data_IF_222288874453
#
_entry.id   IF_222288874453
#
_cell.length_a   1.000
_cell.length_b   1.000
_cell.length_c   1.000
_cell.angle_alpha   90.00
_cell.angle_beta   90.00
_cell.angle_gamma   90.00
#
_symmetry.space_group_name_H-M   'P 1'
#
loop_
_entity.id
_entity.type
_entity.pdbx_description
1 polymer ?
2 water ?
#
# COMPACT_ATOMS: atom_id res chain seq x y z
N UNK A 3 32.27 -10.20 2.27
CA UNK A 3 32.32 -10.49 0.82
C UNK A 3 30.91 -10.67 0.28
N UNK A 4 30.58 -9.94 -0.78
CA UNK A 4 29.21 -9.89 -1.28
C UNK A 4 29.07 -10.51 -2.66
N UNK A 5 27.96 -11.21 -2.86
CA UNK A 5 27.63 -11.79 -4.15
C UNK A 5 27.54 -10.68 -5.18
N UNK A 6 27.60 -11.04 -6.45
CA UNK A 6 27.58 -10.06 -7.53
C UNK A 6 26.35 -9.17 -7.46
N UNK A 7 25.18 -9.79 -7.40
CA UNK A 7 23.92 -9.03 -7.42
C UNK A 7 23.79 -8.11 -6.22
N UNK A 8 24.24 -8.57 -5.06
CA UNK A 8 24.12 -7.78 -3.85
C UNK A 8 25.00 -6.56 -3.95
N UNK A 9 26.22 -6.76 -4.46
CA UNK A 9 27.16 -5.67 -4.67
C UNK A 9 26.56 -4.59 -5.53
N UNK A 10 25.95 -5.00 -6.64
CA UNK A 10 25.34 -4.06 -7.57
C UNK A 10 24.16 -3.33 -6.93
N UNK A 11 23.31 -4.06 -6.23
CA UNK A 11 22.18 -3.44 -5.56
C UNK A 11 22.67 -2.34 -4.61
N UNK A 12 23.67 -2.64 -3.80
CA UNK A 12 24.21 -1.63 -2.89
C UNK A 12 24.67 -0.40 -3.68
N UNK A 13 25.51 -0.62 -4.68
CA UNK A 13 26.03 0.47 -5.50
C UNK A 13 24.90 1.28 -6.11
N UNK A 14 23.79 0.63 -6.45
CA UNK A 14 22.61 1.32 -6.96
C UNK A 14 21.93 2.14 -5.89
N UNK A 15 21.48 1.49 -4.83
CA UNK A 15 20.85 2.17 -3.70
C UNK A 15 21.71 3.31 -3.13
N UNK A 16 23.00 3.06 -2.96
CA UNK A 16 23.92 4.09 -2.47
C UNK A 16 24.25 5.14 -3.50
N UNK A 17 23.64 5.03 -4.69
CA UNK A 17 23.92 5.91 -5.81
C UNK A 17 25.41 6.23 -5.95
N UNK A 18 26.20 5.18 -6.13
CA UNK A 18 27.64 5.30 -6.28
C UNK A 18 27.97 5.85 -7.67
N UNK A 19 28.96 6.75 -7.72
CA UNK A 19 29.57 7.18 -8.97
C UNK A 19 29.99 5.94 -9.76
N UNK A 20 29.28 5.63 -10.83
CA UNK A 20 29.66 4.48 -11.67
C UNK A 20 31.04 4.70 -12.27
N UNK A 21 32.05 4.34 -11.48
CA UNK A 21 33.46 4.54 -11.76
C UNK A 21 34.20 3.84 -10.63
N UNK A 22 33.63 3.92 -9.43
CA UNK A 22 34.15 3.16 -8.29
C UNK A 22 33.25 1.95 -8.03
N UNK A 23 32.53 1.56 -9.08
CA UNK A 23 31.61 0.44 -9.00
C UNK A 23 32.23 -0.82 -9.55
N UNK A 24 32.24 -1.88 -8.73
CA UNK A 24 32.89 -3.13 -9.09
C UNK A 24 32.08 -4.03 -10.04
N UNK A 25 30.77 -3.83 -10.11
CA UNK A 25 29.94 -4.59 -11.05
C UNK A 25 29.25 -3.67 -12.04
N UNK A 26 30.01 -3.06 -12.94
CA UNK A 26 29.47 -2.07 -13.86
C UNK A 26 28.34 -2.60 -14.73
N UNK A 27 28.60 -3.66 -15.48
CA UNK A 27 27.67 -4.17 -16.48
C UNK A 27 26.29 -4.50 -15.89
N UNK A 28 26.26 -4.90 -14.63
CA UNK A 28 24.99 -5.21 -13.99
C UNK A 28 24.35 -3.97 -13.41
N UNK A 29 25.11 -3.22 -12.61
CA UNK A 29 24.64 -1.92 -12.11
C UNK A 29 23.95 -1.21 -13.25
N UNK A 30 24.66 -1.16 -14.36
CA UNK A 30 24.19 -0.48 -15.56
C UNK A 30 22.81 -0.97 -16.01
N UNK A 31 22.68 -2.28 -16.18
CA UNK A 31 21.42 -2.87 -16.60
C UNK A 31 20.38 -2.88 -15.50
N UNK A 32 20.83 -2.87 -14.25
CA UNK A 32 19.91 -2.86 -13.12
C UNK A 32 19.13 -1.57 -13.04
N UNK A 33 19.81 -0.45 -13.16
CA UNK A 33 19.18 0.86 -13.02
C UNK A 33 18.34 1.21 -14.24
N UNK A 34 18.70 0.67 -15.41
CA UNK A 34 17.85 0.79 -16.59
C UNK A 34 16.53 0.09 -16.34
N UNK A 35 16.61 -1.05 -15.66
CA UNK A 35 15.42 -1.80 -15.34
C UNK A 35 14.56 -1.00 -14.38
N UNK A 36 15.14 -0.57 -13.27
CA UNK A 36 14.44 0.24 -12.27
C UNK A 36 13.83 1.51 -12.85
N UNK A 37 14.56 2.17 -13.75
CA UNK A 37 14.09 3.39 -14.40
C UNK A 37 12.76 3.19 -15.09
N UNK A 38 12.63 2.08 -15.79
CA UNK A 38 11.40 1.76 -16.49
C UNK A 38 10.31 1.46 -15.49
N UNK A 39 10.63 0.73 -14.43
CA UNK A 39 9.64 0.43 -13.41
C UNK A 39 9.15 1.73 -12.78
N UNK A 40 10.07 2.64 -12.51
CA UNK A 40 9.73 3.95 -11.95
C UNK A 40 8.75 4.72 -12.82
N UNK A 41 8.94 4.65 -14.13
CA UNK A 41 8.03 5.27 -15.09
C UNK A 41 6.68 4.58 -14.99
N UNK A 42 6.73 3.25 -15.04
CA UNK A 42 5.57 2.40 -15.25
C UNK A 42 4.68 2.31 -14.01
N UNK A 43 5.30 2.31 -12.83
CA UNK A 43 4.61 2.10 -11.56
C UNK A 43 4.25 3.40 -10.85
N UNK A 44 4.36 4.52 -11.57
CA UNK A 44 4.37 5.85 -10.95
C UNK A 44 3.15 6.15 -10.08
N UNK A 45 1.97 5.78 -10.55
CA UNK A 45 0.75 5.95 -9.77
C UNK A 45 0.78 5.08 -8.53
N UNK A 46 1.29 3.86 -8.66
CA UNK A 46 1.38 2.93 -7.55
C UNK A 46 2.30 3.45 -6.46
N UNK A 47 3.39 4.07 -6.86
CA UNK A 47 4.36 4.55 -5.90
C UNK A 47 3.88 5.84 -5.26
N UNK A 48 3.05 6.58 -5.99
CA UNK A 48 2.40 7.76 -5.43
C UNK A 48 1.50 7.39 -4.26
N UNK A 49 0.77 6.28 -4.39
CA UNK A 49 -0.03 5.76 -3.29
C UNK A 49 0.89 5.41 -2.12
N UNK A 50 2.03 4.83 -2.43
CA UNK A 50 2.89 4.26 -1.41
C UNK A 50 3.61 5.32 -0.60
N UNK A 51 4.00 6.41 -1.26
CA UNK A 51 4.63 7.52 -0.55
C UNK A 51 3.62 8.20 0.37
N UNK A 52 2.35 8.16 -0.04
CA UNK A 52 1.28 8.73 0.75
C UNK A 52 1.07 8.02 2.08
N UNK A 53 1.09 6.70 2.08
CA UNK A 53 0.89 5.95 3.33
C UNK A 53 2.17 5.86 4.13
N UNK A 54 3.30 6.01 3.46
CA UNK A 54 4.60 5.93 4.12
C UNK A 54 5.11 7.27 4.64
N UNK A 55 4.49 8.37 4.22
CA UNK A 55 4.98 9.71 4.55
C UNK A 55 5.38 9.84 6.00
N UNK A 56 4.49 9.43 6.91
CA UNK A 56 4.75 9.55 8.34
C UNK A 56 6.00 8.77 8.72
N UNK A 57 6.08 7.52 8.31
CA UNK A 57 7.25 6.68 8.61
C UNK A 57 8.55 7.24 8.05
N UNK A 58 8.48 7.88 6.88
CA UNK A 58 9.64 8.45 6.22
C UNK A 58 10.14 9.71 6.93
N UNK A 59 9.24 10.67 7.09
CA UNK A 59 9.60 11.97 7.66
C UNK A 59 9.94 11.85 9.13
N UNK A 60 9.37 10.84 9.77
CA UNK A 60 9.63 10.56 11.19
C UNK A 60 10.87 9.69 11.32
N UNK A 61 11.41 9.28 10.17
CA UNK A 61 12.60 8.46 10.10
C UNK A 61 12.43 7.19 10.91
N UNK A 62 11.27 6.57 10.80
CA UNK A 62 11.00 5.33 11.50
C UNK A 62 11.50 4.13 10.70
N UNK A 63 12.83 3.97 10.66
CA UNK A 63 13.47 2.93 9.89
C UNK A 63 12.83 1.56 10.16
N UNK A 64 12.73 1.21 11.44
CA UNK A 64 12.09 -0.04 11.83
C UNK A 64 10.80 -0.24 11.06
N UNK A 65 9.92 0.77 11.15
CA UNK A 65 8.62 0.74 10.49
C UNK A 65 8.71 0.44 9.01
N UNK A 66 9.58 1.17 8.31
CA UNK A 66 9.77 0.96 6.87
C UNK A 66 10.26 -0.44 6.55
N UNK A 67 11.17 -0.95 7.39
CA UNK A 67 11.80 -2.25 7.17
C UNK A 67 10.82 -3.41 7.16
N UNK A 68 9.89 -3.45 8.12
CA UNK A 68 8.94 -4.56 8.10
C UNK A 68 7.73 -4.33 7.20
N UNK A 69 7.56 -3.11 6.72
CA UNK A 69 6.66 -2.88 5.59
C UNK A 69 7.20 -3.64 4.40
N UNK A 70 8.43 -3.33 4.00
CA UNK A 70 9.01 -3.85 2.77
C UNK A 70 9.19 -5.35 2.82
N UNK A 71 9.63 -5.84 3.97
CA UNK A 71 9.77 -7.26 4.21
C UNK A 71 8.45 -7.98 4.03
N UNK A 72 7.38 -7.35 4.49
CA UNK A 72 6.04 -7.91 4.32
C UNK A 72 5.73 -7.98 2.84
N UNK A 73 5.96 -6.89 2.12
CA UNK A 73 5.67 -6.83 0.71
C UNK A 73 6.51 -7.82 -0.10
N UNK A 74 7.51 -8.42 0.55
CA UNK A 74 8.42 -9.32 -0.15
C UNK A 74 8.11 -10.80 0.07
N UNK A 75 7.14 -11.09 0.94
CA UNK A 75 6.74 -12.47 1.17
C UNK A 75 6.45 -13.14 -0.18
N UNK A 76 7.22 -14.18 -0.50
CA UNK A 76 7.00 -14.98 -1.70
C UNK A 76 7.08 -14.19 -3.00
N UNK A 77 7.95 -13.18 -3.05
CA UNK A 77 8.05 -12.30 -4.21
C UNK A 77 8.66 -12.96 -5.44
N UNK A 78 8.02 -12.75 -6.58
CA UNK A 78 8.60 -13.03 -7.88
C UNK A 78 9.68 -12.00 -8.23
N UNK A 79 10.59 -12.32 -9.15
CA UNK A 79 11.58 -11.33 -9.59
C UNK A 79 10.96 -9.96 -9.95
N UNK A 80 9.85 -9.94 -10.67
CA UNK A 80 9.15 -8.68 -10.97
C UNK A 80 8.97 -7.87 -9.69
N UNK A 81 8.42 -8.54 -8.68
CA UNK A 81 8.11 -7.90 -7.41
C UNK A 81 9.39 -7.54 -6.66
N UNK A 82 10.37 -8.44 -6.64
CA UNK A 82 11.65 -8.15 -6.00
C UNK A 82 12.17 -6.81 -6.54
N UNK A 83 12.12 -6.64 -7.85
CA UNK A 83 12.66 -5.44 -8.46
C UNK A 83 11.76 -4.24 -8.26
N UNK A 84 10.45 -4.43 -8.28
CA UNK A 84 9.51 -3.35 -8.02
C UNK A 84 9.74 -2.81 -6.61
N UNK A 85 9.93 -3.72 -5.66
CA UNK A 85 10.22 -3.34 -4.29
C UNK A 85 11.57 -2.66 -4.20
N UNK A 86 12.56 -3.17 -4.92
CA UNK A 86 13.87 -2.54 -4.89
C UNK A 86 13.76 -1.08 -5.29
N UNK A 87 13.18 -0.82 -6.46
CA UNK A 87 13.14 0.55 -6.94
C UNK A 87 12.34 1.42 -5.99
N UNK A 88 11.34 0.83 -5.34
CA UNK A 88 10.60 1.51 -4.28
C UNK A 88 11.54 1.92 -3.15
N UNK A 89 12.45 1.02 -2.79
CA UNK A 89 13.42 1.30 -1.73
C UNK A 89 14.45 2.34 -2.15
N UNK A 90 14.72 2.41 -3.44
CA UNK A 90 15.63 3.41 -3.96
C UNK A 90 15.09 4.79 -3.62
N UNK A 91 13.81 5.00 -3.92
CA UNK A 91 13.15 6.27 -3.67
C UNK A 91 13.10 6.63 -2.20
N UNK A 92 12.72 5.68 -1.37
CA UNK A 92 12.70 5.90 0.07
C UNK A 92 14.06 6.31 0.61
N UNK A 93 15.11 5.60 0.20
CA UNK A 93 16.46 5.92 0.65
C UNK A 93 16.86 7.33 0.25
N UNK A 94 16.36 7.79 -0.90
CA UNK A 94 16.61 9.14 -1.37
C UNK A 94 15.89 10.17 -0.51
N UNK A 95 14.71 9.79 -0.03
CA UNK A 95 13.90 10.67 0.80
C UNK A 95 14.40 10.68 2.24
N UNK A 96 14.73 9.51 2.76
CA UNK A 96 15.34 9.39 4.08
C UNK A 96 16.67 10.15 4.13
N UNK A 97 17.39 10.16 3.01
CA UNK A 97 18.64 10.89 2.90
C UNK A 97 18.51 12.39 3.12
N UNK A 98 17.28 12.89 3.04
CA UNK A 98 17.00 14.32 3.26
C UNK A 98 17.06 14.64 4.75
N UNK A 99 16.71 13.65 5.58
CA UNK A 99 16.64 13.84 7.02
C UNK A 99 17.99 13.55 7.65
N UNK A 100 18.51 12.35 7.39
CA UNK A 100 19.80 11.89 7.90
C UNK A 100 20.50 11.16 6.77
N UNK A 101 21.81 11.00 6.84
CA UNK A 101 22.50 10.17 5.87
C UNK A 101 22.15 8.71 6.12
N UNK A 102 21.56 8.06 5.10
CA UNK A 102 21.16 6.67 5.25
C UNK A 102 21.75 5.77 4.16
N UNK A 103 22.48 4.74 4.61
CA UNK A 103 23.16 3.80 3.72
C UNK A 103 22.21 2.71 3.25
N UNK A 104 22.63 1.94 2.25
CA UNK A 104 21.93 0.72 1.90
C UNK A 104 22.10 -0.33 2.98
N UNK A 105 23.17 -0.22 3.75
CA UNK A 105 23.51 -1.20 4.79
C UNK A 105 22.43 -1.28 5.86
N UNK A 106 21.67 -0.20 5.99
CA UNK A 106 20.63 -0.12 7.00
C UNK A 106 19.47 -1.01 6.67
N UNK A 107 19.40 -1.43 5.40
CA UNK A 107 18.32 -2.24 4.90
C UNK A 107 18.85 -3.58 4.40
N UNK A 108 19.91 -4.05 5.03
CA UNK A 108 20.55 -5.30 4.68
C UNK A 108 19.56 -6.47 4.61
N UNK A 109 18.72 -6.57 5.64
CA UNK A 109 17.71 -7.64 5.72
C UNK A 109 16.75 -7.58 4.54
N UNK A 110 16.21 -6.40 4.26
CA UNK A 110 15.30 -6.23 3.14
C UNK A 110 16.02 -6.62 1.85
N UNK A 111 17.24 -6.10 1.67
CA UNK A 111 18.00 -6.36 0.46
C UNK A 111 18.27 -7.85 0.28
N UNK A 112 18.58 -8.54 1.37
CA UNK A 112 18.74 -9.99 1.32
C UNK A 112 17.51 -10.64 0.73
N UNK A 113 16.34 -10.07 1.01
CA UNK A 113 15.09 -10.55 0.45
C UNK A 113 15.03 -10.29 -1.02
N UNK A 114 15.35 -9.07 -1.42
CA UNK A 114 15.32 -8.65 -2.81
C UNK A 114 16.27 -9.47 -3.66
N UNK A 115 17.31 -10.00 -3.01
CA UNK A 115 18.48 -10.54 -3.70
C UNK A 115 18.57 -12.07 -3.67
N UNK A 116 17.62 -12.71 -3.01
CA UNK A 116 17.52 -14.16 -3.04
C UNK A 116 17.18 -14.65 -4.45
N UNK A 117 17.44 -15.94 -4.70
CA UNK A 117 17.25 -16.52 -6.03
C UNK A 117 17.95 -15.65 -7.07
N UNK A 118 19.25 -15.48 -6.91
CA UNK A 118 20.00 -14.45 -7.62
C UNK A 118 20.07 -14.69 -9.14
N UNK A 119 20.09 -15.94 -9.57
CA UNK A 119 20.07 -16.26 -10.99
C UNK A 119 18.74 -15.86 -11.58
N UNK A 120 17.66 -16.19 -10.88
CA UNK A 120 16.33 -15.81 -11.29
C UNK A 120 16.23 -14.29 -11.40
N UNK A 121 16.79 -13.59 -10.43
CA UNK A 121 16.68 -12.14 -10.41
C UNK A 121 17.55 -11.50 -11.48
N UNK A 122 18.82 -11.89 -11.54
CA UNK A 122 19.71 -11.39 -12.60
C UNK A 122 19.10 -11.68 -13.96
N UNK A 123 18.49 -12.84 -14.12
CA UNK A 123 17.81 -13.19 -15.35
C UNK A 123 16.74 -12.19 -15.77
N UNK A 124 15.97 -11.72 -14.80
CA UNK A 124 14.94 -10.73 -15.06
C UNK A 124 15.59 -9.43 -15.51
N UNK A 125 16.54 -8.92 -14.74
CA UNK A 125 17.22 -7.67 -15.08
C UNK A 125 17.69 -7.69 -16.53
N UNK A 126 18.20 -8.84 -16.98
CA UNK A 126 18.83 -8.95 -18.29
C UNK A 126 17.93 -9.41 -19.42
N UNK A 127 16.85 -10.13 -19.12
CA UNK A 127 15.97 -10.62 -20.16
C UNK A 127 14.60 -9.95 -20.09
N UNK A 128 13.74 -10.38 -19.19
CA UNK A 128 12.36 -9.91 -19.24
C UNK A 128 12.25 -8.40 -19.13
N UNK A 129 12.97 -7.81 -18.18
CA UNK A 129 12.91 -6.36 -18.00
C UNK A 129 13.19 -5.62 -19.29
N UNK A 130 14.21 -6.05 -20.02
CA UNK A 130 14.52 -5.51 -21.33
C UNK A 130 13.30 -5.66 -22.24
N UNK A 131 12.71 -6.85 -22.22
CA UNK A 131 11.61 -7.19 -23.11
C UNK A 131 10.42 -6.31 -22.84
N UNK A 132 10.07 -6.18 -21.56
CA UNK A 132 9.01 -5.30 -21.12
C UNK A 132 9.24 -3.86 -21.58
N UNK A 133 10.37 -3.27 -21.21
CA UNK A 133 10.72 -1.91 -21.62
C UNK A 133 10.52 -1.66 -23.12
N UNK A 134 10.86 -2.65 -23.94
CA UNK A 134 10.78 -2.51 -25.38
C UNK A 134 9.35 -2.65 -25.82
N UNK A 135 8.66 -3.65 -25.27
CA UNK A 135 7.25 -3.85 -25.56
C UNK A 135 6.55 -2.53 -25.35
N UNK A 136 6.85 -1.89 -24.22
CA UNK A 136 6.22 -0.63 -23.84
C UNK A 136 6.55 0.53 -24.79
N UNK A 137 7.83 0.75 -25.04
CA UNK A 137 8.25 1.90 -25.84
C UNK A 137 7.93 1.83 -27.33
N UNK A 138 7.69 0.63 -27.83
CA UNK A 138 7.26 0.46 -29.21
C UNK A 138 5.76 0.75 -29.32
N UNK A 139 5.09 0.86 -28.18
CA UNK A 139 3.68 1.22 -28.15
C UNK A 139 3.44 2.69 -27.74
N UNK A 140 4.48 3.51 -27.91
CA UNK A 140 4.51 4.87 -27.36
C UNK A 140 4.61 4.80 -25.83
N UNK B 6 -11.86 10.52 19.03
CA UNK B 6 -10.54 10.86 18.41
C UNK B 6 -10.35 10.15 17.07
N UNK B 7 -10.39 8.82 17.12
CA UNK B 7 -10.58 8.00 15.94
C UNK B 7 -11.98 8.26 15.38
N UNK B 8 -12.96 8.30 16.29
CA UNK B 8 -14.36 8.54 15.94
C UNK B 8 -14.52 9.82 15.13
N UNK B 9 -13.72 10.84 15.46
CA UNK B 9 -13.76 12.12 14.77
C UNK B 9 -13.30 12.00 13.33
N UNK B 10 -12.29 11.17 13.11
CA UNK B 10 -11.79 10.92 11.78
C UNK B 10 -12.77 10.05 11.01
N UNK B 11 -13.49 9.22 11.73
CA UNK B 11 -14.41 8.29 11.10
C UNK B 11 -15.61 9.03 10.50
N UNK B 12 -16.14 10.00 11.26
CA UNK B 12 -17.25 10.82 10.80
C UNK B 12 -16.80 11.70 9.63
N UNK B 13 -15.71 12.44 9.84
CA UNK B 13 -15.17 13.35 8.82
C UNK B 13 -14.92 12.65 7.49
N UNK B 14 -14.82 11.32 7.54
CA UNK B 14 -14.63 10.51 6.35
C UNK B 14 -15.98 10.13 5.73
N UNK B 15 -16.91 9.70 6.57
CA UNK B 15 -18.21 9.23 6.07
C UNK B 15 -18.94 10.31 5.29
N UNK B 16 -19.04 11.52 5.85
CA UNK B 16 -19.32 12.71 5.05
C UNK B 16 -17.99 13.15 4.46
N UNK B 17 -17.98 13.79 3.31
CA UNK B 17 -16.71 14.16 2.68
C UNK B 17 -16.15 15.48 3.20
N UNK B 26 1.67 13.64 9.12
CA UNK B 26 0.39 14.29 8.85
C UNK B 26 -0.81 13.40 9.20
N UNK B 27 -1.74 13.95 9.98
CA UNK B 27 -3.13 13.48 10.13
C UNK B 27 -3.38 12.06 10.65
N UNK B 28 -4.65 11.66 10.59
CA UNK B 28 -5.08 10.27 10.82
C UNK B 28 -6.32 10.00 9.98
N UNK B 29 -7.14 11.03 9.81
CA UNK B 29 -8.14 11.05 8.75
C UNK B 29 -7.48 10.53 7.48
N UNK B 30 -6.41 11.19 7.07
CA UNK B 30 -5.69 10.81 5.86
C UNK B 30 -5.18 9.38 5.87
N UNK B 31 -4.73 8.91 7.02
CA UNK B 31 -4.33 7.51 7.17
C UNK B 31 -5.52 6.57 7.00
N UNK B 32 -6.65 6.95 7.56
CA UNK B 32 -7.87 6.15 7.45
C UNK B 32 -8.40 6.21 6.03
N UNK B 33 -8.50 7.44 5.51
CA UNK B 33 -8.94 7.65 4.15
C UNK B 33 -8.15 6.76 3.20
N UNK B 34 -6.84 6.76 3.35
CA UNK B 34 -5.97 5.93 2.52
C UNK B 34 -6.22 4.45 2.72
N UNK B 35 -6.34 4.02 3.98
CA UNK B 35 -6.60 2.60 4.27
C UNK B 35 -7.86 2.13 3.58
N UNK B 36 -8.90 2.94 3.67
CA UNK B 36 -10.19 2.64 3.10
C UNK B 36 -10.15 2.57 1.57
N UNK B 37 -9.43 3.50 0.96
CA UNK B 37 -9.27 3.52 -0.50
C UNK B 37 -8.78 2.17 -0.99
N UNK B 38 -7.81 1.60 -0.29
CA UNK B 38 -7.27 0.30 -0.67
C UNK B 38 -8.34 -0.77 -0.50
N UNK B 39 -8.97 -0.80 0.67
CA UNK B 39 -10.02 -1.79 0.94
C UNK B 39 -11.06 -1.72 -0.17
N UNK B 40 -11.54 -0.50 -0.45
CA UNK B 40 -12.56 -0.29 -1.47
C UNK B 40 -12.17 -0.85 -2.82
N UNK B 41 -10.87 -0.81 -3.13
CA UNK B 41 -10.38 -1.30 -4.41
C UNK B 41 -10.33 -2.81 -4.45
N UNK B 42 -9.79 -3.42 -3.39
CA UNK B 42 -9.58 -4.85 -3.35
C UNK B 42 -10.85 -5.61 -3.02
N UNK B 43 -11.78 -4.96 -2.34
CA UNK B 43 -13.04 -5.57 -1.94
C UNK B 43 -14.18 -5.27 -2.93
N UNK B 44 -13.85 -4.65 -4.05
CA UNK B 44 -14.85 -4.15 -4.99
C UNK B 44 -15.89 -5.19 -5.42
N UNK B 45 -15.46 -6.41 -5.70
CA UNK B 45 -16.34 -7.44 -6.21
C UNK B 45 -17.35 -7.89 -5.15
N UNK B 46 -16.92 -7.98 -3.91
CA UNK B 46 -17.81 -8.29 -2.80
C UNK B 46 -18.78 -7.15 -2.59
N UNK B 47 -18.26 -5.93 -2.64
CA UNK B 47 -19.07 -4.74 -2.45
C UNK B 47 -20.15 -4.61 -3.52
N UNK B 48 -19.80 -4.92 -4.78
CA UNK B 48 -20.78 -4.93 -5.86
C UNK B 48 -21.92 -5.89 -5.52
N UNK B 49 -21.60 -7.02 -4.92
CA UNK B 49 -22.60 -8.00 -4.52
C UNK B 49 -23.52 -7.40 -3.49
N UNK B 50 -22.95 -6.66 -2.54
CA UNK B 50 -23.74 -6.12 -1.43
C UNK B 50 -24.66 -4.99 -1.90
N UNK B 51 -24.12 -4.11 -2.74
CA UNK B 51 -24.93 -3.03 -3.28
C UNK B 51 -26.18 -3.60 -3.94
N UNK B 52 -26.02 -4.77 -4.56
CA UNK B 52 -27.13 -5.49 -5.17
C UNK B 52 -28.16 -5.94 -4.15
N UNK B 53 -27.73 -6.68 -3.14
CA UNK B 53 -28.68 -7.21 -2.17
C UNK B 53 -29.32 -6.11 -1.32
N UNK B 54 -28.63 -4.97 -1.21
CA UNK B 54 -29.13 -3.84 -0.42
C UNK B 54 -29.92 -2.83 -1.25
N UNK B 55 -29.85 -2.98 -2.58
CA UNK B 55 -30.48 -2.03 -3.48
C UNK B 55 -31.87 -1.64 -3.03
N UNK B 56 -32.71 -2.64 -2.75
CA UNK B 56 -34.11 -2.42 -2.43
C UNK B 56 -34.30 -1.66 -1.12
N UNK B 57 -33.42 -1.93 -0.16
CA UNK B 57 -33.45 -1.21 1.12
C UNK B 57 -33.09 0.26 0.93
N UNK B 58 -32.03 0.51 0.15
CA UNK B 58 -31.64 1.86 -0.20
C UNK B 58 -32.81 2.58 -0.88
N UNK B 59 -33.31 2.01 -1.96
CA UNK B 59 -34.42 2.58 -2.71
C UNK B 59 -35.55 3.06 -1.82
N UNK B 60 -35.92 2.23 -0.85
CA UNK B 60 -37.03 2.50 0.06
C UNK B 60 -36.57 3.18 1.36
N UNK B 61 -35.30 3.56 1.41
CA UNK B 61 -34.75 4.28 2.54
C UNK B 61 -34.96 3.54 3.86
N UNK B 62 -34.90 2.21 3.80
CA UNK B 62 -35.10 1.39 4.97
C UNK B 62 -33.87 1.39 5.87
N UNK B 63 -33.62 2.52 6.52
CA UNK B 63 -32.44 2.70 7.36
C UNK B 63 -32.34 1.63 8.46
N UNK B 64 -33.47 1.35 9.11
CA UNK B 64 -33.48 0.36 10.18
C UNK B 64 -32.89 -0.97 9.74
N UNK B 65 -33.29 -1.45 8.57
CA UNK B 65 -32.79 -2.72 8.08
C UNK B 65 -31.31 -2.65 7.74
N UNK B 66 -30.92 -1.57 7.06
CA UNK B 66 -29.53 -1.36 6.69
C UNK B 66 -28.68 -1.38 7.94
N UNK B 67 -29.14 -0.68 8.98
CA UNK B 67 -28.47 -0.61 10.27
C UNK B 67 -28.34 -2.00 10.90
N UNK B 68 -29.41 -2.76 10.86
CA UNK B 68 -29.41 -4.12 11.39
C UNK B 68 -28.40 -5.01 10.70
N UNK B 69 -28.34 -4.91 9.37
CA UNK B 69 -27.40 -5.71 8.59
C UNK B 69 -25.97 -5.43 9.00
N UNK B 70 -25.63 -4.14 9.05
CA UNK B 70 -24.28 -3.73 9.39
C UNK B 70 -23.92 -4.18 10.80
N UNK B 71 -24.83 -3.98 11.75
CA UNK B 71 -24.57 -4.43 13.11
C UNK B 71 -24.27 -5.92 13.12
N UNK B 72 -25.12 -6.70 12.46
CA UNK B 72 -24.95 -8.15 12.42
C UNK B 72 -23.58 -8.47 11.82
N UNK B 73 -23.24 -7.80 10.73
CA UNK B 73 -21.98 -8.02 10.07
C UNK B 73 -20.80 -7.74 10.99
N UNK B 74 -20.97 -6.76 11.89
CA UNK B 74 -19.91 -6.31 12.77
C UNK B 74 -19.68 -7.20 13.99
N UNK B 75 -20.44 -8.30 14.07
CA UNK B 75 -20.38 -9.19 15.24
C UNK B 75 -18.98 -9.75 15.47
N UNK B 76 -18.50 -9.65 16.71
CA UNK B 76 -17.13 -10.04 17.07
C UNK B 76 -16.16 -9.94 15.88
N UNK B 77 -15.94 -8.71 15.44
CA UNK B 77 -15.23 -8.44 14.20
C UNK B 77 -13.81 -8.00 14.49
N UNK B 78 -12.87 -8.56 13.74
CA UNK B 78 -11.48 -8.11 13.79
C UNK B 78 -11.38 -6.67 13.27
N UNK B 79 -10.26 -5.99 13.54
CA UNK B 79 -10.06 -4.65 13.00
C UNK B 79 -10.24 -4.56 11.48
N UNK B 80 -9.69 -5.52 10.74
CA UNK B 80 -9.83 -5.56 9.30
C UNK B 80 -11.30 -5.59 8.90
N UNK B 81 -12.08 -6.44 9.58
CA UNK B 81 -13.50 -6.54 9.27
C UNK B 81 -14.18 -5.21 9.57
N UNK B 82 -13.81 -4.61 10.70
CA UNK B 82 -14.38 -3.33 11.10
C UNK B 82 -14.19 -2.27 10.02
N UNK B 83 -13.07 -2.32 9.32
CA UNK B 83 -12.76 -1.32 8.30
C UNK B 83 -13.36 -1.65 6.96
N UNK B 84 -13.37 -2.94 6.64
CA UNK B 84 -14.15 -3.42 5.52
C UNK B 84 -15.59 -2.91 5.64
N UNK B 85 -16.16 -2.98 6.85
CA UNK B 85 -17.51 -2.50 7.10
C UNK B 85 -17.62 -0.99 6.97
N UNK B 86 -16.67 -0.27 7.58
CA UNK B 86 -16.67 1.19 7.49
C UNK B 86 -16.60 1.61 6.03
N UNK B 87 -15.72 0.97 5.26
CA UNK B 87 -15.58 1.31 3.84
C UNK B 87 -16.88 1.08 3.08
N UNK B 88 -17.62 0.05 3.46
CA UNK B 88 -18.91 -0.23 2.84
C UNK B 88 -19.91 0.84 3.21
N UNK B 89 -19.99 1.14 4.50
CA UNK B 89 -20.91 2.15 5.00
C UNK B 89 -20.69 3.45 4.28
N UNK B 90 -19.43 3.78 4.00
CA UNK B 90 -19.08 5.00 3.29
C UNK B 90 -19.86 5.09 2.00
N UNK B 91 -19.81 4.01 1.22
CA UNK B 91 -20.54 3.95 -0.04
C UNK B 91 -22.04 4.03 0.15
N UNK B 92 -22.57 3.26 1.11
CA UNK B 92 -24.02 3.17 1.26
C UNK B 92 -24.62 4.48 1.77
N UNK B 93 -23.81 5.30 2.43
CA UNK B 93 -24.24 6.64 2.78
C UNK B 93 -24.36 7.49 1.51
N UNK B 94 -23.40 7.33 0.60
CA UNK B 94 -23.43 8.07 -0.64
C UNK B 94 -24.68 7.73 -1.44
N UNK B 95 -25.01 6.44 -1.50
CA UNK B 95 -26.15 5.97 -2.27
C UNK B 95 -27.47 6.33 -1.61
N UNK B 96 -27.48 6.41 -0.27
CA UNK B 96 -28.67 6.82 0.46
C UNK B 96 -28.97 8.30 0.31
N UNK B 97 -27.91 9.11 0.26
CA UNK B 97 -28.03 10.55 0.04
C UNK B 97 -28.70 10.90 -1.27
N UNK B 98 -28.50 10.04 -2.28
CA UNK B 98 -29.16 10.21 -3.58
C UNK B 98 -30.68 10.11 -3.43
N UNK B 99 -31.12 9.57 -2.31
CA UNK B 99 -32.53 9.34 -2.04
C UNK B 99 -33.06 10.36 -1.03
N UNK B 100 -32.25 10.62 -0.01
CA UNK B 100 -32.63 11.49 1.10
C UNK B 100 -31.38 11.85 1.87
N UNK B 101 -31.23 13.12 2.24
CA UNK B 101 -30.03 13.54 2.94
C UNK B 101 -29.69 12.62 4.12
N UNK B 102 -28.45 12.14 4.15
CA UNK B 102 -28.03 11.12 5.10
C UNK B 102 -26.65 11.42 5.67
N UNK B 103 -26.61 11.76 6.95
CA UNK B 103 -25.38 12.10 7.66
C UNK B 103 -24.70 10.83 8.13
N UNK B 104 -23.46 10.96 8.57
CA UNK B 104 -22.78 9.88 9.27
C UNK B 104 -23.43 9.65 10.63
N UNK B 105 -24.02 10.70 11.19
CA UNK B 105 -24.57 10.66 12.54
C UNK B 105 -25.71 9.66 12.65
N UNK B 106 -26.38 9.43 11.54
CA UNK B 106 -27.54 8.55 11.52
C UNK B 106 -27.15 7.11 11.77
N UNK B 107 -25.85 6.87 11.87
CA UNK B 107 -25.31 5.52 11.97
C UNK B 107 -24.43 5.34 13.21
N UNK B 108 -24.52 6.28 14.15
CA UNK B 108 -23.67 6.28 15.35
C UNK B 108 -23.57 4.92 16.03
N UNK B 109 -24.71 4.26 16.25
CA UNK B 109 -24.73 2.93 16.85
C UNK B 109 -23.90 1.90 16.06
N UNK B 110 -23.91 2.02 14.73
CA UNK B 110 -23.08 1.18 13.88
C UNK B 110 -21.61 1.60 13.99
N UNK B 111 -21.37 2.90 13.82
CA UNK B 111 -20.05 3.49 13.98
C UNK B 111 -19.41 3.11 15.32
N UNK B 112 -20.21 3.05 16.38
CA UNK B 112 -19.69 2.72 17.70
C UNK B 112 -19.13 1.30 17.74
N UNK B 113 -19.70 0.42 16.93
CA UNK B 113 -19.17 -0.93 16.82
C UNK B 113 -17.87 -0.96 16.06
N UNK B 114 -17.75 -0.07 15.06
CA UNK B 114 -16.57 0.02 14.22
C UNK B 114 -15.37 0.50 15.03
N UNK B 115 -15.55 1.59 15.76
CA UNK B 115 -14.46 2.21 16.52
C UNK B 115 -14.19 1.52 17.86
N UNK B 116 -15.02 0.54 18.21
CA UNK B 116 -15.00 -0.10 19.53
C UNK B 116 -13.61 -0.24 20.14
N UNK B 117 -12.76 -1.05 19.52
CA UNK B 117 -11.45 -1.33 20.09
C UNK B 117 -10.40 -0.32 19.63
N UNK B 118 -10.75 0.97 19.72
CA UNK B 118 -9.88 2.01 19.21
C UNK B 118 -8.48 1.74 19.74
N UNK B 119 -7.47 2.05 18.94
CA UNK B 119 -6.10 1.58 19.21
C UNK B 119 -6.10 0.06 19.14
N UNK B 120 -6.12 -0.42 17.90
CA UNK B 120 -6.16 -1.84 17.54
C UNK B 120 -6.74 -1.79 16.16
N UNK B 121 -7.86 -1.08 16.05
CA UNK B 121 -8.36 -0.57 14.79
C UNK B 121 -7.33 0.43 14.23
N UNK B 122 -6.79 1.27 15.10
CA UNK B 122 -5.75 2.20 14.68
C UNK B 122 -4.48 1.42 14.39
N UNK B 123 -4.21 0.40 15.20
CA UNK B 123 -3.08 -0.48 14.99
C UNK B 123 -3.16 -1.18 13.65
N UNK B 124 -4.39 -1.35 13.17
CA UNK B 124 -4.60 -1.94 11.87
C UNK B 124 -4.39 -0.91 10.78
N UNK B 125 -4.81 0.33 11.02
CA UNK B 125 -4.75 1.35 9.97
C UNK B 125 -3.30 1.71 9.68
N UNK B 126 -2.44 1.56 10.68
CA UNK B 126 -1.04 1.89 10.51
C UNK B 126 -0.16 0.67 10.23
N UNK B 127 -0.41 -0.45 10.90
CA UNK B 127 0.42 -1.62 10.65
C UNK B 127 -0.03 -2.53 9.51
N UNK B 128 -1.13 -3.27 9.64
CA UNK B 128 -1.44 -4.26 8.62
C UNK B 128 -1.95 -3.66 7.31
N UNK B 129 -2.79 -2.63 7.40
CA UNK B 129 -3.32 -1.97 6.20
C UNK B 129 -2.18 -1.47 5.34
N UNK B 130 -1.26 -0.76 5.99
CA UNK B 130 -0.09 -0.22 5.32
C UNK B 130 0.67 -1.35 4.65
N UNK B 131 0.87 -2.45 5.38
CA UNK B 131 1.56 -3.62 4.85
C UNK B 131 0.80 -4.22 3.67
N UNK B 132 -0.51 -4.39 3.82
CA UNK B 132 -1.34 -4.94 2.75
C UNK B 132 -1.31 -4.08 1.49
N UNK B 133 -1.35 -2.76 1.67
CA UNK B 133 -1.34 -1.83 0.56
C UNK B 133 0.00 -1.89 -0.16
N UNK B 134 1.08 -1.99 0.60
CA UNK B 134 2.40 -2.10 0.03
C UNK B 134 2.58 -3.44 -0.67
N UNK B 135 1.97 -4.48 -0.11
CA UNK B 135 2.02 -5.81 -0.71
C UNK B 135 1.37 -5.79 -2.10
N UNK B 136 0.20 -5.19 -2.16
CA UNK B 136 -0.63 -5.21 -3.35
C UNK B 136 0.03 -4.35 -4.40
N UNK B 137 0.56 -3.21 -3.97
CA UNK B 137 0.98 -2.21 -4.92
C UNK B 137 2.28 -2.49 -5.66
N UNK B 138 3.12 -3.34 -5.09
CA UNK B 138 4.36 -3.73 -5.76
C UNK B 138 4.09 -4.89 -6.72
N UNK B 139 2.83 -5.32 -6.77
CA UNK B 139 2.43 -6.47 -7.57
C UNK B 139 1.67 -6.10 -8.86
N UNK B 140 1.12 -4.90 -8.93
CA UNK B 140 0.41 -4.45 -10.12
C UNK B 140 1.03 -3.20 -10.74
#
# INVERSE_FOLDING_TARGET
GAMMSRLKTAVYDYLNDVDITECTEMDLLCQLSNCCDFINETYAKNYDTLYDIMERDILSYNIVNIKNTLTFALRDASPSVKLATLTLLASVIKKLNKIQHTDAAMFSEVIDGIVAEEQQVIGFIQKKCKYNTTYYNVRSGGCK
GAXXSRLKTAVYDYLNDVDITECTEMDLLCQLSNCCDFINETYAKNYDTLYDIMERDILSYNIVNIKNTLTFALRDASPSVKLATLTLLASVIKKLNKIQHTDAAMFSEVIDGIVAEEQQVIGFIQKKCKYNTTYYNVRSGGCK
#
